data_IF_997927125097
#
_entry.id   IF_997927125097
#
_cell.length_a   1.000
_cell.length_b   1.000
_cell.length_c   1.000
_cell.angle_alpha   90.00
_cell.angle_beta   90.00
_cell.angle_gamma   90.00
#
_symmetry.space_group_name_H-M   'P 1'
#
loop_
_entity.id
_entity.type
_entity.pdbx_description
1 polymer ?
#
# COMPACT_ATOMS: atom_id res chain seq x y z
N UNK A 1 25.10 -15.40 -13.60
CA UNK A 1 24.71 -14.34 -12.72
C UNK A 1 23.77 -14.05 -13.71
N UNK A 2 22.27 -14.18 -13.19
CA UNK A 2 21.26 -13.43 -13.97
C UNK A 2 21.08 -12.14 -13.23
N UNK A 3 21.39 -10.69 -14.23
CA UNK A 3 21.09 -9.27 -14.05
C UNK A 3 19.77 -9.43 -13.91
N UNK A 4 18.93 -9.22 -12.95
CA UNK A 4 17.79 -8.85 -12.42
C UNK A 4 17.76 -7.03 -12.35
N UNK A 5 16.76 -6.98 -13.57
CA UNK A 5 16.84 -5.15 -13.46
C UNK A 5 15.46 -4.70 -13.14
N UNK A 6 15.49 -3.57 -11.80
CA UNK A 6 14.77 -3.08 -10.53
C UNK A 6 14.09 -2.36 -11.50
N UNK A 7 12.58 -2.11 -11.70
CA UNK A 7 11.88 -0.94 -12.26
C UNK A 7 11.44 -0.22 -10.92
N UNK A 8 11.57 0.97 -11.25
CA UNK A 8 10.84 1.71 -10.41
C UNK A 8 9.00 1.57 -10.34
N UNK A 9 8.56 1.68 -9.52
CA UNK A 9 6.94 1.62 -9.23
C UNK A 9 6.66 3.03 -9.99
N UNK A 10 6.94 3.93 -9.28
CA UNK A 10 6.40 5.57 -9.91
C UNK A 10 7.07 5.50 -11.22
N UNK A 11 7.98 5.23 -11.71
CA UNK A 11 8.63 5.28 -13.30
C UNK A 11 7.35 4.23 -14.15
N UNK A 12 7.14 3.02 -13.60
CA UNK A 12 6.39 2.08 -14.32
C UNK A 12 4.70 2.87 -14.61
N UNK A 13 3.96 3.04 -13.14
CA UNK A 13 2.89 3.65 -13.50
C UNK A 13 2.90 4.76 -14.68
N UNK A 14 3.67 5.33 -14.59
CA UNK A 14 3.29 7.19 -14.82
C UNK A 14 3.91 6.33 -16.58
N UNK A 15 5.20 6.22 -16.53
CA UNK A 15 6.05 5.89 -18.01
C UNK A 15 6.00 5.19 -19.49
N UNK A 16 5.66 3.90 -18.43
CA UNK A 16 5.00 2.79 -19.71
C UNK A 16 3.31 2.29 -19.06
N UNK A 17 2.58 2.81 -18.24
CA UNK A 17 1.79 2.26 -18.41
C UNK A 17 1.00 3.72 -18.68
N UNK A 18 1.11 4.64 -18.49
CA UNK A 18 0.97 6.14 -19.11
C UNK A 18 -0.37 6.58 -18.56
N UNK A 19 -0.97 5.96 -17.16
CA UNK A 19 -1.74 6.61 -16.67
C UNK A 19 -1.51 7.55 -14.84
N UNK A 20 -2.08 8.55 -14.60
CA UNK A 20 -1.53 9.37 -13.73
C UNK A 20 -3.18 9.02 -12.31
N UNK A 21 -4.00 8.20 -12.62
CA UNK A 21 -4.96 7.77 -11.53
C UNK A 21 -5.21 6.01 -11.70
N UNK A 22 -4.88 5.78 -10.61
CA UNK A 22 -5.20 3.85 -10.60
C UNK A 22 -6.25 3.81 -9.44
N UNK A 23 -7.41 3.30 -9.86
CA UNK A 23 -8.60 2.84 -8.98
C UNK A 23 -8.01 1.65 -7.69
N UNK A 24 -6.91 0.75 -8.26
CA UNK A 24 -7.10 0.12 -7.24
C UNK A 24 -5.75 -0.74 -7.21
N UNK A 25 -4.56 -0.38 -6.17
CA UNK A 25 -2.75 -1.48 -6.13
C UNK A 25 -3.08 -2.11 -4.86
N UNK A 26 -2.82 -3.26 -5.36
CA UNK A 26 -2.36 -4.56 -4.54
C UNK A 26 -1.07 -4.95 -4.38
N UNK A 27 -0.94 -4.99 -3.43
CA UNK A 27 0.62 -4.82 -2.49
C UNK A 27 0.76 -6.45 -1.98
N UNK A 28 1.05 -7.08 -2.09
CA UNK A 28 1.90 -8.13 -1.16
C UNK A 28 3.36 -7.60 -0.01
N UNK A 29 2.89 -7.35 0.95
CA UNK A 29 3.97 -6.74 1.30
C UNK A 29 4.49 -7.66 2.70
N UNK A 30 4.98 -8.36 2.55
CA UNK A 30 5.92 -9.58 3.08
C UNK A 30 7.90 -9.47 2.97
N UNK A 31 7.78 -8.79 2.04
CA UNK A 31 9.68 -8.71 2.78
C UNK A 31 10.17 -7.36 1.41
N UNK A 32 10.85 -7.24 0.00
CA UNK A 32 11.13 -6.25 -0.24
C UNK A 32 10.08 -5.01 -0.23
N UNK A 33 8.93 -4.68 -0.35
CA UNK A 33 7.65 -3.87 -0.45
C UNK A 33 7.78 -3.31 0.55
N UNK A 34 8.58 -2.99 1.40
CA UNK A 34 8.49 -2.05 2.88
C UNK A 34 9.34 -1.03 2.41
N UNK A 35 10.13 -1.11 1.12
CA UNK A 35 10.66 -0.09 0.48
C UNK A 35 9.89 1.16 -0.20
N UNK A 36 8.29 0.53 -0.37
CA UNK A 36 7.46 1.23 -0.98
C UNK A 36 6.41 1.83 0.08
N UNK A 37 6.95 1.82 0.98
CA UNK A 37 6.09 2.41 2.16
C UNK A 37 6.05 4.15 1.80
N UNK A 38 7.55 4.43 2.08
CA UNK A 38 7.62 6.13 1.51
C UNK A 38 6.76 6.90 0.62
N UNK A 39 6.78 5.62 -0.69
CA UNK A 39 5.63 6.49 -2.21
C UNK A 39 4.28 6.92 -1.69
N UNK A 40 3.87 6.30 -0.59
CA UNK A 40 1.95 6.45 0.02
C UNK A 40 2.17 7.79 0.42
N UNK A 41 3.16 8.36 1.58
CA UNK A 41 3.30 9.62 2.05
C UNK A 41 3.30 10.92 1.22
N UNK A 42 2.66 11.76 1.49
CA UNK A 42 2.66 13.35 1.35
C UNK A 42 3.99 13.65 0.82
N UNK A 43 3.83 14.25 -0.50
CA UNK A 43 5.61 14.51 -1.19
C UNK A 43 5.93 13.37 -1.59
N UNK A 44 5.88 12.05 -0.98
CA UNK A 44 6.38 11.05 -1.71
C UNK A 44 6.48 10.47 -2.94
N UNK A 45 7.16 9.92 -3.67
CA UNK A 45 7.41 9.22 -4.92
C UNK A 45 6.36 9.11 -5.74
N UNK A 46 4.96 8.55 -5.32
CA UNK A 46 4.27 8.86 -6.22
C UNK A 46 3.60 10.48 -6.50
N UNK A 47 3.62 11.30 -5.16
CA UNK A 47 3.31 12.65 -5.67
C UNK A 47 4.21 13.28 -7.05
N UNK A 48 5.77 13.04 -6.11
CA UNK A 48 6.16 13.31 -7.22
C UNK A 48 6.00 13.46 -8.87
N UNK A 49 5.57 12.25 -9.04
CA UNK A 49 5.42 11.83 -10.39
C UNK A 49 4.04 12.42 -10.59
N UNK A 50 3.06 13.06 -10.05
CA UNK A 50 1.72 12.74 -10.24
C UNK A 50 0.48 11.77 -10.24
N UNK A 51 0.67 10.84 -9.20
CA UNK A 51 0.21 9.71 -9.45
C UNK A 51 -0.88 9.45 -8.31
N UNK A 52 -1.96 9.18 -8.46
CA UNK A 52 -3.29 9.41 -7.63
C UNK A 52 -3.34 8.16 -7.48
N UNK A 53 -3.44 6.91 -6.29
CA UNK A 53 -4.07 5.95 -5.94
C UNK A 53 -5.18 5.99 -5.47
N UNK A 54 -6.35 5.69 -5.97
CA UNK A 54 -7.57 5.92 -5.20
C UNK A 54 -7.45 4.87 -3.92
N UNK A 55 -7.59 3.71 -4.05
CA UNK A 55 -7.47 2.37 -3.56
C UNK A 55 -6.22 1.66 -3.00
N UNK A 56 -5.09 1.11 -2.21
CA UNK A 56 -4.87 0.86 -2.04
C UNK A 56 -4.86 -0.53 -1.31
N UNK A 57 -4.51 -2.18 -1.40
CA UNK A 57 -4.74 -2.59 -0.57
C UNK A 57 -3.48 -3.67 -0.16
N UNK A 58 -3.19 -3.82 0.97
CA UNK A 58 -2.49 -4.68 1.81
C UNK A 58 -2.46 -5.77 2.51
N UNK A 59 -1.27 -7.45 1.73
CA UNK A 59 -1.21 -7.98 2.67
C UNK A 59 -0.05 -7.97 3.26
N UNK A 60 -0.15 -8.23 4.78
CA UNK A 60 1.00 -8.15 5.43
C UNK A 60 1.13 -9.27 6.28
N UNK A 61 1.97 -9.59 7.40
CA UNK A 61 2.65 -10.64 8.04
C UNK A 61 1.51 -11.86 7.74
N UNK A 62 2.23 -12.88 7.83
CA UNK A 62 1.52 -14.29 8.33
C UNK A 62 1.66 -14.38 9.97
N UNK A 63 0.04 -14.36 10.17
CA UNK A 63 -0.23 -14.47 11.41
C UNK A 63 -0.26 -16.08 11.69
N UNK A 64 0.89 -16.72 11.53
CA UNK A 64 0.97 -18.33 11.71
C UNK A 64 0.19 -18.35 13.32
N UNK A 65 -0.71 -19.67 13.17
CA UNK A 65 -1.19 -20.17 14.13
C UNK A 65 -0.56 -20.90 13.93
N UNK A 66 0.12 -21.91 12.97
CA UNK A 66 1.08 -23.18 13.02
C UNK A 66 2.13 -23.29 13.60
N UNK A 67 2.44 -24.53 14.32
CA UNK A 67 3.34 -24.58 14.65
C UNK A 67 4.79 -24.41 14.66
N UNK A 68 4.87 -24.21 13.14
CA UNK A 68 6.49 -23.95 12.82
C UNK A 68 6.64 -22.57 12.48
N UNK A 69 7.50 -21.97 13.34
CA UNK A 69 7.55 -20.63 12.57
C UNK A 69 7.94 -20.47 11.15
N UNK A 70 7.42 -19.71 10.21
CA UNK A 70 7.40 -19.22 9.24
C UNK A 70 8.74 -17.65 9.59
N UNK A 71 9.93 -17.99 9.60
CA UNK A 71 11.25 -17.47 10.23
C UNK A 71 11.15 -16.20 8.89
N UNK A 72 10.84 -16.57 7.76
CA UNK A 72 11.20 -16.10 6.86
C UNK A 72 9.99 -14.98 6.47
N UNK A 73 8.67 -15.14 6.38
CA UNK A 73 7.78 -14.21 6.14
C UNK A 73 7.03 -13.76 7.59
N UNK A 74 7.46 -14.30 8.64
CA UNK A 74 7.18 -13.68 9.73
C UNK A 74 8.21 -12.36 10.09
N UNK A 75 7.69 -11.30 10.99
CA UNK A 75 7.95 -9.69 11.08
C UNK A 75 8.51 -9.66 12.07
N UNK A 76 9.98 -9.44 11.71
CA UNK A 76 10.93 -9.22 13.25
C UNK A 76 10.09 -8.15 13.44
N UNK A 77 10.88 -7.33 14.54
CA UNK A 77 10.35 -6.37 15.90
C UNK A 77 10.82 -5.41 14.91
N UNK A 78 11.37 -5.12 13.96
CA UNK A 78 12.37 -4.08 13.04
C UNK A 78 10.99 -3.62 12.28
N UNK A 79 10.80 -4.91 11.35
CA UNK A 79 9.76 -5.36 10.29
C UNK A 79 7.96 -4.46 10.45
N UNK A 80 7.87 -4.81 12.32
CA UNK A 80 6.94 -4.59 12.93
C UNK A 80 6.85 -3.02 13.25
N UNK A 81 7.81 -2.12 13.62
CA UNK A 81 8.13 -0.95 14.23
C UNK A 81 8.03 -0.29 12.77
N UNK A 82 8.44 -0.53 11.82
CA UNK A 82 8.59 0.17 10.50
C UNK A 82 6.92 0.27 9.68
N UNK A 83 5.88 -1.20 9.98
CA UNK A 83 4.71 -0.81 9.17
C UNK A 83 4.35 -0.15 10.16
N UNK A 84 3.92 -0.01 11.62
CA UNK A 84 3.61 0.98 12.79
C UNK A 84 3.41 2.22 12.44
N UNK A 85 5.25 2.84 12.21
CA UNK A 85 5.20 3.86 11.57
C UNK A 85 4.66 4.28 10.14
N UNK A 86 4.65 3.37 9.90
CA UNK A 86 3.96 3.45 8.13
C UNK A 86 2.55 3.72 8.55
N UNK A 87 1.70 3.04 9.22
CA UNK A 87 0.63 3.49 9.43
C UNK A 87 0.29 4.64 10.32
N UNK A 88 0.61 4.84 10.82
CA UNK A 88 0.80 6.79 11.95
C UNK A 88 1.41 7.88 11.05
N UNK A 89 2.28 7.41 9.94
CA UNK A 89 2.44 8.66 8.97
C UNK A 89 1.05 8.86 8.10
N UNK A 90 0.66 7.76 7.32
CA UNK A 90 -0.51 8.42 6.64
C UNK A 90 -1.78 8.27 7.51
N UNK A 91 -1.96 8.42 8.80
CA UNK A 91 -2.81 9.16 9.69
C UNK A 91 -2.37 10.52 9.79
N UNK A 92 -1.36 11.07 9.73
CA UNK A 92 -1.19 12.31 10.12
C UNK A 92 -1.01 13.50 9.06
N UNK A 93 -0.42 12.67 7.79
CA UNK A 93 -1.09 12.97 6.45
C UNK A 93 -2.49 13.28 5.88
N UNK A 94 -3.28 12.06 6.82
CA UNK A 94 -4.93 12.69 6.46
C UNK A 94 -5.28 12.28 5.34
N UNK A 95 -4.19 11.26 4.35
CA UNK A 95 -4.70 11.13 2.90
C UNK A 95 -5.25 9.98 3.12
N UNK A 96 -5.13 8.87 3.40
CA UNK A 96 -5.33 7.54 3.56
C UNK A 96 -6.16 7.14 4.75
N UNK A 97 -7.37 6.88 5.07
CA UNK A 97 -8.10 6.13 6.16
C UNK A 97 -8.33 4.41 5.38
N UNK A 98 -7.82 3.70 6.43
CA UNK A 98 -8.10 1.93 6.37
C UNK A 98 -9.29 1.36 6.96
N UNK A 99 -9.93 1.26 6.42
CA UNK A 99 -10.98 0.20 7.07
C UNK A 99 -10.69 -1.00 8.01
N UNK A 100 -11.49 -1.40 8.48
CA UNK A 100 -11.06 -2.51 9.62
C UNK A 100 -10.65 -3.52 8.98
N UNK A 101 -8.80 -3.78 9.71
CA UNK A 101 -8.16 -5.06 9.21
C UNK A 101 -8.93 -6.15 9.42
N UNK A 102 -8.86 -7.23 8.03
CA UNK A 102 -9.58 -8.48 8.04
C UNK A 102 -8.50 -9.29 8.46
N UNK A 103 -8.14 -9.99 9.74
CA UNK A 103 -7.58 -10.84 9.96
C UNK A 103 -7.55 -12.46 9.73
N UNK A 104 -7.11 -12.94 8.70
CA UNK A 104 -7.23 -14.52 8.24
C UNK A 104 -5.64 -15.48 8.68
N UNK A 105 -5.21 -16.09 8.15
CA UNK A 105 -3.40 -16.42 7.73
C UNK A 105 -2.92 -15.27 7.75
N UNK A 106 -3.46 -14.22 6.79
CA UNK A 106 -2.38 -12.87 6.46
C UNK A 106 -3.10 -11.58 7.20
N UNK A 107 -3.31 -10.80 7.49
CA UNK A 107 -3.49 -9.42 7.77
C UNK A 107 -3.80 -8.73 6.96
N UNK A 108 -4.82 -8.62 6.48
CA UNK A 108 -5.52 -7.75 5.26
C UNK A 108 -5.98 -6.47 5.55
N UNK A 109 -5.52 -5.55 5.02
CA UNK A 109 -5.47 -3.86 4.65
C UNK A 109 -5.95 -3.13 3.81
N UNK A 110 -6.98 -2.32 3.74
CA UNK A 110 -7.47 -2.13 3.04
C UNK A 110 -8.14 -0.51 3.28
N UNK A 111 -7.15 0.68 2.02
CA UNK A 111 -6.53 1.93 2.52
C UNK A 111 -7.72 2.47 1.23
N UNK A 112 -8.02 3.36 1.50
CA UNK A 112 -9.27 4.85 0.57
C UNK A 112 -8.21 5.99 0.45
N UNK A 113 -8.10 6.50 -0.16
CA UNK A 113 -7.79 7.99 -0.60
C UNK A 113 -8.51 8.95 -0.58
N UNK A 114 -9.01 9.67 0.51
CA UNK A 114 -10.32 10.65 1.31
C UNK A 114 -9.63 12.05 0.91
N UNK A 115 -8.48 11.59 0.72
CA UNK A 115 -7.69 13.73 -0.28
C UNK A 115 -8.50 14.31 -1.71
N UNK A 116 -8.55 12.80 -2.13
CA UNK A 116 -8.87 12.94 -3.49
C UNK A 116 -10.75 12.87 -3.90
N UNK A 117 -10.98 14.22 -4.17
CA UNK A 117 -12.12 13.83 -4.95
C UNK A 117 -12.85 12.81 -5.80
N UNK A 118 -12.05 12.70 -7.05
CA UNK A 118 -12.55 11.70 -7.87
C UNK A 118 -12.28 9.97 -7.09
N UNK A 119 -11.85 9.62 -5.98
CA UNK A 119 -11.56 8.55 -5.46
C UNK A 119 -12.64 8.49 -4.55
N UNK A 120 -12.78 9.92 -3.82
CA UNK A 120 -14.34 9.75 -2.49
C UNK A 120 -15.87 9.71 -3.49
N UNK A 121 -16.14 10.23 -4.63
CA UNK A 121 -16.93 10.04 -5.48
C UNK A 121 -17.09 8.71 -5.88
N UNK A 122 -16.65 7.65 -6.48
CA UNK A 122 -16.25 6.55 -7.25
C UNK A 122 -16.57 5.60 -5.97
N UNK A 123 -16.16 6.20 -5.21
CA UNK A 123 -15.99 4.37 -3.64
C UNK A 123 -17.00 4.72 -2.79
N UNK A 124 -17.42 5.65 -2.43
CA UNK A 124 -18.16 6.27 -1.19
C UNK A 124 -19.57 6.95 -1.97
N UNK A 125 -19.28 7.53 -2.53
CA UNK A 125 -21.31 8.44 -3.58
C UNK A 125 -21.40 7.38 -4.86
N UNK A 126 -22.58 6.91 -4.18
CA UNK A 126 -23.09 6.54 -5.70
C UNK A 126 -23.81 7.72 -5.85
N UNK A 127 -23.62 7.50 -7.26
CA UNK A 127 -24.11 8.38 -8.36
C UNK A 127 -25.29 7.85 -8.49
N UNK A 128 -26.46 8.04 -7.67
CA UNK A 128 -28.20 7.42 -7.99
C UNK A 128 -28.38 7.75 -9.22
N UNK A 129 -28.46 7.77 -10.06
CA UNK A 129 -29.11 8.34 -11.57
C UNK A 129 -30.41 7.63 -11.63
#
# INVERSE_FOLDING_TARGET
MRSVFHLDLAYFLKEILGYTVYDALWIDAEGAEYGLFPYFYRGGKLDQYGITICQFNMEHLHVTTDPVPDQIHSPNEEKKELFKNFIFKLLEDNRYAFFRPVQTKHLRLYFLNFSDKQCVNKYLFKTVN
#
